data_IF_426346330538
#
_entry.id   IF_426346330538
#
_cell.length_a   1.000
_cell.length_b   1.000
_cell.length_c   1.000
_cell.angle_alpha   90.00
_cell.angle_beta   90.00
_cell.angle_gamma   90.00
#
_symmetry.space_group_name_H-M   'P 1'
#
loop_
_entity.id
_entity.type
_entity.pdbx_description
1 polymer ?
#
# COMPACT_ATOMS: atom_id res chain seq x y z
N UNK A 1 -3.46 19.03 -37.58
CA UNK A 1 -4.02 18.30 -36.20
C UNK A 1 -2.87 17.89 -35.99
N UNK A 2 -2.22 18.28 -34.49
CA UNK A 2 -1.10 17.58 -33.55
C UNK A 2 -1.27 16.37 -33.43
N UNK A 3 0.22 15.77 -34.09
CA UNK A 3 0.31 14.65 -33.87
C UNK A 3 1.65 14.36 -32.85
N UNK A 4 1.32 13.23 -32.19
CA UNK A 4 1.87 12.93 -30.70
C UNK A 4 2.40 11.40 -30.89
N UNK A 5 3.98 11.24 -31.11
CA UNK A 5 4.46 9.90 -30.80
C UNK A 5 4.57 9.39 -29.28
N UNK A 6 3.96 8.30 -29.49
CA UNK A 6 4.24 7.12 -28.29
C UNK A 6 5.59 6.39 -27.94
N UNK A 7 6.71 6.33 -27.39
CA UNK A 7 7.70 5.50 -27.66
C UNK A 7 7.28 5.05 -25.92
N UNK A 8 7.07 3.30 -26.06
CA UNK A 8 6.99 2.76 -24.72
C UNK A 8 8.59 1.87 -24.40
N UNK A 9 8.88 2.36 -23.18
CA UNK A 9 10.29 1.92 -22.59
C UNK A 9 10.00 1.07 -20.71
N UNK A 10 10.70 0.15 -20.82
CA UNK A 10 11.59 -0.35 -19.95
C UNK A 10 12.51 -0.32 -19.64
N UNK A 11 13.24 -0.60 -18.37
CA UNK A 11 14.62 -0.69 -17.94
C UNK A 11 15.17 -2.31 -18.32
N UNK A 12 16.28 -2.91 -18.20
CA UNK A 12 16.95 -4.19 -18.48
C UNK A 12 16.67 -4.70 -17.14
N UNK A 13 15.93 -5.92 -17.42
CA UNK A 13 15.35 -7.26 -16.11
C UNK A 13 16.63 -7.01 -15.47
N UNK A 14 15.91 -7.10 -13.72
CA UNK A 14 17.04 -7.00 -12.78
C UNK A 14 17.96 -8.60 -12.75
N UNK A 15 19.09 -8.78 -12.49
CA UNK A 15 20.26 -9.86 -12.12
C UNK A 15 19.46 -11.18 -11.99
N UNK A 16 19.09 -11.21 -11.30
CA UNK A 16 17.71 -12.45 -10.33
C UNK A 16 16.93 -12.78 -11.51
N UNK A 17 16.14 -12.21 -12.60
CA UNK A 17 15.67 -12.40 -13.32
C UNK A 17 16.12 -12.46 -14.97
N UNK A 18 17.25 -12.42 -15.28
CA UNK A 18 17.94 -12.23 -16.23
C UNK A 18 18.07 -13.50 -17.12
N UNK A 19 18.07 -14.48 -16.41
CA UNK A 19 17.77 -15.92 -16.97
C UNK A 19 16.85 -16.56 -17.60
N UNK A 20 15.91 -15.58 -16.74
CA UNK A 20 14.23 -16.35 -17.08
C UNK A 20 13.92 -15.49 -18.66
N UNK A 21 14.29 -14.13 -18.73
CA UNK A 21 14.05 -13.27 -19.88
C UNK A 21 14.68 -13.83 -20.94
N UNK A 22 16.35 -14.32 -20.69
CA UNK A 22 16.80 -15.37 -21.78
C UNK A 22 15.90 -16.37 -22.05
N UNK A 23 15.66 -17.48 -21.63
CA UNK A 23 15.04 -18.43 -21.60
C UNK A 23 13.82 -18.34 -22.29
N UNK A 24 12.83 -17.06 -22.13
CA UNK A 24 11.89 -16.50 -22.61
C UNK A 24 12.05 -16.44 -24.09
N UNK A 25 13.05 -16.43 -24.30
CA UNK A 25 13.58 -15.98 -25.94
C UNK A 25 13.43 -14.42 -26.36
N UNK A 26 13.05 -13.68 -25.20
CA UNK A 26 12.82 -12.00 -25.55
C UNK A 26 14.50 -11.60 -25.36
N UNK A 27 14.59 -10.23 -26.13
CA UNK A 27 15.94 -9.91 -25.95
C UNK A 27 15.79 -8.53 -25.52
N UNK A 28 15.81 -7.78 -24.48
CA UNK A 28 15.50 -6.54 -24.20
C UNK A 28 16.94 -5.75 -23.81
N UNK A 29 16.95 -4.67 -24.73
CA UNK A 29 18.15 -3.80 -25.08
C UNK A 29 17.79 -2.92 -24.36
N UNK A 30 19.63 -1.74 -24.28
CA UNK A 30 19.43 -0.90 -23.41
C UNK A 30 18.45 0.15 -23.73
N UNK A 31 17.77 0.79 -22.71
CA UNK A 31 15.99 1.67 -22.95
C UNK A 31 17.20 3.45 -23.43
N UNK A 32 17.85 3.33 -23.12
CA UNK A 32 18.86 4.97 -23.36
C UNK A 32 19.64 4.84 -25.10
N UNK A 33 20.07 3.77 -25.79
CA UNK A 33 20.40 3.42 -26.72
C UNK A 33 19.14 3.53 -27.51
N UNK A 34 17.83 2.57 -27.60
CA UNK A 34 16.55 2.62 -28.19
C UNK A 34 15.71 3.88 -28.37
N UNK A 35 15.98 4.38 -27.33
CA UNK A 35 15.06 5.94 -27.22
C UNK A 35 15.90 6.57 -27.78
N UNK A 36 17.19 6.97 -28.10
CA UNK A 36 17.81 7.58 -29.51
C UNK A 36 17.48 7.37 -30.51
N UNK A 37 17.25 5.88 -30.92
CA UNK A 37 16.95 5.58 -32.09
C UNK A 37 15.85 6.08 -32.65
N UNK A 38 14.52 5.44 -31.52
CA UNK A 38 12.95 5.52 -31.59
C UNK A 38 12.78 7.10 -31.71
N UNK A 39 13.74 8.36 -31.37
CA UNK A 39 13.34 9.36 -31.24
C UNK A 39 13.90 10.44 -32.08
N UNK A 40 14.60 9.65 -33.05
CA UNK A 40 15.07 10.37 -34.24
C UNK A 40 14.28 9.66 -35.54
N UNK A 41 13.44 9.05 -35.22
CA UNK A 41 12.49 8.02 -36.52
C UNK A 41 11.41 8.69 -36.43
N UNK A 42 11.09 9.43 -35.38
CA UNK A 42 9.55 10.17 -35.12
C UNK A 42 9.23 11.64 -34.98
N UNK A 43 11.06 12.20 -35.04
CA UNK A 43 11.57 13.60 -35.05
C UNK A 43 10.64 14.25 -36.05
N UNK A 44 10.39 13.60 -37.20
CA UNK A 44 9.60 14.86 -38.73
C UNK A 44 7.71 14.53 -38.63
N UNK A 45 7.96 13.11 -37.47
CA UNK A 45 7.02 12.62 -37.91
C UNK A 45 4.98 13.27 -36.74
N UNK A 46 5.84 13.56 -35.61
CA UNK A 46 5.85 14.18 -34.73
C UNK A 46 5.79 15.71 -34.29
N UNK A 47 4.84 16.29 -33.29
CA UNK A 47 4.73 17.47 -32.73
C UNK A 47 4.72 17.46 -31.30
N UNK A 48 4.69 16.54 -30.80
CA UNK A 48 5.14 16.08 -29.44
C UNK A 48 5.61 14.59 -29.27
N UNK A 49 6.45 14.48 -28.75
CA UNK A 49 7.10 13.29 -28.58
C UNK A 49 6.87 12.77 -27.00
N UNK A 50 6.45 11.51 -26.63
CA UNK A 50 6.51 11.09 -25.37
C UNK A 50 7.11 9.77 -25.10
N UNK A 51 7.47 9.86 -24.29
CA UNK A 51 7.90 7.97 -23.32
C UNK A 51 7.19 8.27 -22.05
N UNK A 52 6.52 6.51 -22.60
CA UNK A 52 5.60 6.00 -21.21
C UNK A 52 7.14 5.01 -20.78
N UNK A 53 7.34 4.98 -19.81
CA UNK A 53 8.09 4.13 -18.64
C UNK A 53 7.51 3.28 -18.09
N UNK A 54 8.45 2.03 -17.74
CA UNK A 54 8.70 1.30 -16.50
C UNK A 54 10.00 1.30 -16.27
N UNK A 55 10.57 2.49 -16.07
CA UNK A 55 11.87 2.79 -15.87
C UNK A 55 12.60 3.43 -14.10
N UNK A 56 13.62 2.98 -13.94
CA UNK A 56 14.03 3.66 -12.85
C UNK A 56 14.55 4.81 -12.95
N UNK A 57 14.29 5.84 -11.75
CA UNK A 57 14.55 7.14 -11.47
C UNK A 57 15.74 7.51 -12.19
N UNK A 58 17.12 7.08 -11.95
CA UNK A 58 18.56 7.08 -13.08
C UNK A 58 18.18 7.23 -14.46
N UNK A 59 17.31 6.40 -14.28
CA UNK A 59 17.13 5.87 -16.70
C UNK A 59 16.78 7.18 -17.03
N UNK A 60 15.33 7.39 -15.83
CA UNK A 60 14.58 8.73 -16.49
C UNK A 60 15.10 9.90 -16.60
N UNK A 61 15.75 10.15 -15.69
CA UNK A 61 17.05 11.45 -15.62
C UNK A 61 17.80 11.50 -16.84
N UNK A 62 18.59 10.41 -17.42
CA UNK A 62 19.77 10.20 -18.25
C UNK A 62 18.69 10.45 -19.36
N UNK A 63 16.72 10.00 -19.92
CA UNK A 63 16.14 10.38 -21.01
C UNK A 63 16.12 11.78 -21.03
N UNK A 64 16.04 12.63 -19.90
CA UNK A 64 15.46 13.78 -20.28
C UNK A 64 16.86 14.26 -20.20
N UNK A 65 17.92 14.14 -19.57
CA UNK A 65 18.99 14.75 -20.25
C UNK A 65 20.06 14.75 -21.79
N UNK A 66 19.65 13.66 -22.00
CA UNK A 66 20.50 13.30 -23.65
C UNK A 66 19.74 13.29 -24.95
N UNK A 67 18.20 13.73 -24.46
CA UNK A 67 17.19 14.20 -25.72
C UNK A 67 16.81 15.16 -25.79
N UNK A 68 17.29 15.98 -26.28
CA UNK A 68 16.63 17.43 -26.46
C UNK A 68 15.39 17.57 -26.80
N UNK A 69 15.25 16.66 -28.04
CA UNK A 69 14.04 16.74 -28.87
C UNK A 69 12.41 15.74 -28.31
N UNK A 70 13.06 15.66 -26.78
CA UNK A 70 12.13 14.60 -26.18
C UNK A 70 11.46 15.54 -25.34
N UNK A 71 9.99 15.95 -25.32
CA UNK A 71 8.99 16.67 -24.58
C UNK A 71 8.58 16.07 -23.52
N UNK A 72 7.92 14.87 -23.21
CA UNK A 72 7.40 14.31 -22.11
C UNK A 72 7.94 13.10 -21.68
N UNK A 73 7.97 12.82 -20.38
CA UNK A 73 8.56 11.13 -19.90
C UNK A 73 6.91 10.90 -18.71
N UNK A 74 6.16 10.06 -19.30
CA UNK A 74 4.75 9.12 -18.38
C UNK A 74 6.00 8.21 -17.66
N UNK A 75 6.33 8.30 -16.32
CA UNK A 75 7.20 6.99 -16.39
C UNK A 75 6.09 6.54 -14.88
N UNK A 76 6.13 5.06 -14.65
CA UNK A 76 5.68 4.61 -13.45
C UNK A 76 6.31 4.93 -12.20
N UNK A 77 5.70 4.81 -11.10
CA UNK A 77 5.87 5.17 -10.05
C UNK A 77 5.59 3.75 -8.96
N UNK A 78 6.45 2.86 -8.38
CA UNK A 78 6.36 2.15 -7.64
C UNK A 78 6.47 2.47 -6.13
N UNK A 79 6.81 3.80 -5.78
CA UNK A 79 7.36 3.84 -4.25
C UNK A 79 5.85 4.39 -3.70
N UNK A 80 4.67 4.61 -3.90
CA UNK A 80 3.67 5.29 -3.30
C UNK A 80 3.45 6.54 -2.96
N UNK A 81 4.24 7.69 -3.29
CA UNK A 81 4.41 8.63 -3.32
C UNK A 81 4.27 9.50 -4.62
N UNK A 82 3.50 10.24 -4.90
CA UNK A 82 3.11 10.90 -6.03
C UNK A 82 4.10 12.53 -5.42
N UNK A 83 5.11 11.99 -6.72
CA UNK A 83 6.05 13.04 -7.22
C UNK A 83 5.30 14.28 -7.91
N UNK A 84 5.84 15.30 -7.25
CA UNK A 84 5.80 16.77 -8.70
C UNK A 84 5.85 16.34 -9.72
N UNK A 85 5.59 17.19 -10.76
CA UNK A 85 6.31 16.93 -12.42
C UNK A 85 7.39 17.50 -12.11
N UNK A 86 8.47 17.14 -12.55
CA UNK A 86 9.70 17.89 -12.55
C UNK A 86 10.00 18.24 -14.21
N UNK A 87 10.98 19.05 -14.40
CA UNK A 87 11.27 20.12 -15.50
C UNK A 87 12.80 19.64 -15.23
N UNK A 88 13.79 18.69 -16.90
CA UNK A 88 14.72 19.10 -16.79
C UNK A 88 14.82 18.97 -18.21
N UNK A 89 16.11 19.90 -18.97
CA UNK A 89 16.23 20.33 -20.13
C UNK A 89 14.61 20.67 -20.55
N UNK A 90 14.04 20.27 -21.86
CA UNK A 90 13.01 20.51 -22.68
C UNK A 90 12.14 19.54 -22.26
N UNK A 91 12.69 18.52 -21.23
CA UNK A 91 11.65 17.30 -20.90
C UNK A 91 10.95 17.87 -19.40
N UNK A 92 9.26 17.36 -19.86
CA UNK A 92 8.57 17.33 -18.62
C UNK A 92 8.65 15.95 -18.09
N UNK A 93 8.83 15.61 -16.88
CA UNK A 93 8.74 14.52 -16.19
C UNK A 93 7.50 13.91 -15.28
N UNK A 94 6.34 13.59 -15.46
CA UNK A 94 5.20 13.57 -14.58
C UNK A 94 5.35 11.72 -14.56
N UNK A 95 5.06 11.05 -13.10
CA UNK A 95 4.28 9.84 -12.36
C UNK A 95 2.96 9.39 -12.90
N UNK A 96 3.14 8.17 -12.55
CA UNK A 96 1.76 7.42 -12.62
C UNK A 96 1.84 6.50 -11.57
N UNK A 97 1.50 6.56 -10.68
CA UNK A 97 1.33 6.64 -9.00
C UNK A 97 0.63 4.92 -9.15
N UNK A 98 1.35 4.24 -8.06
CA UNK A 98 1.18 3.20 -7.69
C UNK A 98 -0.12 2.70 -7.34
N UNK A 99 -1.18 1.63 -7.47
CA UNK A 99 -2.48 1.58 -7.03
C UNK A 99 -3.75 2.40 -7.69
N UNK A 100 -3.63 2.72 -8.61
CA UNK A 100 -4.24 3.90 -9.20
C UNK A 100 -5.06 4.72 -8.20
N UNK A 101 -4.82 5.61 -7.37
CA UNK A 101 -4.72 6.42 -6.41
C UNK A 101 -5.04 7.89 -7.13
N UNK A 102 -4.59 7.92 -7.89
CA UNK A 102 -4.73 9.14 -8.76
C UNK A 102 -4.72 8.74 -10.16
N UNK A 103 -5.69 9.65 -11.05
CA UNK A 103 -5.76 9.77 -11.98
C UNK A 103 -4.85 10.89 -12.83
N UNK A 104 -3.84 10.78 -13.45
CA UNK A 104 -3.12 11.49 -13.87
C UNK A 104 -3.52 12.43 -15.16
N UNK A 105 -3.52 13.29 -15.01
CA UNK A 105 -4.38 14.46 -16.28
C UNK A 105 -3.33 15.53 -16.63
N UNK A 106 -3.25 14.87 -17.91
CA UNK A 106 -2.06 16.22 -18.57
C UNK A 106 -3.20 17.13 -19.46
N UNK A 107 -2.38 18.31 -19.59
CA UNK A 107 -2.96 19.16 -20.82
C UNK A 107 -1.61 19.89 -21.38
N UNK A 108 -1.88 20.30 -22.63
CA UNK A 108 -0.96 21.30 -23.24
C UNK A 108 -1.59 22.22 -24.36
N UNK A 109 -1.16 23.03 -24.84
CA UNK A 109 -1.98 24.36 -25.30
C UNK A 109 -0.46 24.56 -26.69
N UNK A 110 -1.04 24.35 -27.74
CA UNK A 110 -0.54 24.69 -29.07
C UNK A 110 -0.18 26.25 -29.31
N UNK A 111 0.29 26.76 -29.75
CA UNK A 111 -0.12 28.62 -30.45
C UNK A 111 -0.52 28.20 -31.78
N UNK A 112 -0.29 29.58 -32.52
CA UNK A 112 -1.10 29.42 -33.62
C UNK A 112 -0.13 28.89 -34.74
N UNK A 113 1.43 28.93 -34.37
CA UNK A 113 1.98 27.73 -35.03
C UNK A 113 2.61 26.62 -34.93
N UNK A 114 1.66 25.93 -34.12
CA UNK A 114 1.75 24.91 -33.39
C UNK A 114 2.49 24.02 -32.98
N UNK A 115 3.54 25.39 -31.86
CA UNK A 115 4.45 25.02 -31.01
C UNK A 115 3.53 25.06 -29.83
N UNK A 116 4.40 24.15 -28.76
CA UNK A 116 3.45 23.38 -27.82
C UNK A 116 4.32 24.54 -26.96
N UNK A 117 3.75 25.67 -26.17
CA UNK A 117 3.76 26.30 -25.03
C UNK A 117 3.64 26.36 -23.77
N UNK A 118 2.82 24.93 -23.40
CA UNK A 118 2.85 24.97 -21.81
C UNK A 118 2.33 23.39 -22.05
N UNK A 119 2.68 22.57 -20.71
CA UNK A 119 1.91 21.51 -20.06
C UNK A 119 1.69 21.99 -18.44
N UNK A 120 0.77 21.43 -18.63
CA UNK A 120 -0.19 21.73 -17.22
C UNK A 120 -0.81 20.38 -16.60
N UNK A 121 0.13 19.65 -15.43
CA UNK A 121 0.02 18.50 -14.91
C UNK A 121 -1.07 18.74 -13.46
N UNK A 122 -2.09 17.61 -13.81
CA UNK A 122 -2.69 17.30 -12.13
C UNK A 122 -2.84 16.14 -11.86
N UNK A 123 -3.17 15.88 -10.80
CA UNK A 123 -3.48 14.68 -10.45
C UNK A 123 -4.77 14.56 -9.48
N UNK A 124 -5.64 14.43 -9.78
CA UNK A 124 -6.87 13.92 -9.26
C UNK A 124 -6.73 12.40 -8.76
N UNK A 125 -7.02 12.85 -7.13
CA UNK A 125 -7.36 11.89 -5.63
C UNK A 125 -8.63 10.73 -6.36
N UNK A 126 -8.59 9.72 -6.15
CA UNK A 126 -9.39 9.32 -6.86
C UNK A 126 -10.31 8.47 -5.54
N UNK A 127 -11.08 9.71 -4.49
CA UNK A 127 -11.45 9.36 -3.22
C UNK A 127 -12.81 9.23 -3.31
N UNK A 128 -13.05 9.16 -1.71
CA UNK A 128 -15.06 9.27 -1.76
C UNK A 128 -15.90 10.19 -2.92
N UNK A 129 -15.09 11.33 -2.91
CA UNK A 129 -15.97 12.61 -3.57
C UNK A 129 -16.52 11.99 -5.28
N UNK A 130 -15.48 11.19 -5.78
CA UNK A 130 -15.84 10.73 -6.95
C UNK A 130 -16.42 9.42 -6.78
N UNK A 131 -18.08 9.71 -7.35
CA UNK A 131 -18.63 8.78 -7.08
C UNK A 131 -18.23 7.00 -8.00
N UNK A 132 -18.14 6.11 -7.90
CA UNK A 132 -17.72 4.81 -8.55
C UNK A 132 -18.99 4.65 -9.81
N UNK A 133 -18.36 3.42 -10.86
CA UNK A 133 -19.22 3.88 -11.99
C UNK A 133 -20.09 2.25 -11.73
N UNK A 134 -21.47 2.76 -11.39
CA UNK A 134 -22.76 1.39 -11.34
C UNK A 134 -22.50 0.49 -11.62
N UNK A 135 -21.57 0.48 -13.06
CA UNK A 135 -21.56 -1.19 -14.21
C UNK A 135 -20.35 -1.53 -13.05
N UNK A 136 -19.29 -1.20 -13.30
CA UNK A 136 -17.61 -1.84 -12.88
C UNK A 136 -18.37 -1.93 -11.01
N UNK A 137 -18.66 -1.17 -10.69
CA UNK A 137 -19.40 -1.30 -9.26
C UNK A 137 -19.89 -3.13 -8.76
N UNK A 138 -20.88 -2.93 -9.76
CA UNK A 138 -21.44 -4.12 -10.17
C UNK A 138 -20.83 -5.69 -10.14
N UNK A 139 -20.23 -5.40 -11.69
CA UNK A 139 -18.65 -6.29 -12.04
C UNK A 139 -17.90 -6.73 -10.61
N UNK A 140 -17.44 -5.82 -10.27
CA UNK A 140 -16.57 -5.63 -9.24
C UNK A 140 -17.30 -6.64 -7.99
N UNK A 141 -18.25 -6.17 -7.43
CA UNK A 141 -19.27 -7.24 -6.64
C UNK A 141 -19.20 -8.60 -6.97
N UNK A 142 -19.48 -8.81 -8.32
CA UNK A 142 -19.60 -10.09 -8.76
C UNK A 142 -18.51 -10.98 -8.53
N UNK A 143 -17.45 -10.27 -9.24
CA UNK A 143 -15.90 -10.84 -9.58
C UNK A 143 -15.77 -11.38 -7.61
N UNK A 144 -15.71 -9.79 -7.10
CA UNK A 144 -15.26 -10.67 -5.20
C UNK A 144 -16.21 -11.73 -4.72
N UNK A 145 -17.53 -12.29 -5.12
CA UNK A 145 -18.60 -13.01 -4.35
C UNK A 145 -17.96 -14.30 -5.19
N UNK A 146 -17.34 -14.23 -6.43
CA UNK A 146 -17.28 -15.78 -6.91
C UNK A 146 -15.87 -16.33 -6.28
N UNK A 147 -15.11 -14.84 -6.28
CA UNK A 147 -13.66 -15.38 -5.31
C UNK A 147 -13.55 -15.55 -4.21
N UNK A 148 -14.63 -15.15 -3.17
CA UNK A 148 -14.94 -14.94 -1.52
C UNK A 148 -15.13 -17.03 -1.39
N UNK A 149 -16.72 -17.57 -2.60
CA UNK A 149 -17.06 -18.68 -2.68
C UNK A 149 -15.76 -19.80 -2.35
N UNK A 150 -14.53 -19.39 -3.58
CA UNK A 150 -13.51 -20.25 -3.74
C UNK A 150 -12.46 -20.41 -2.88
N UNK A 151 -12.21 -19.18 -2.02
CA UNK A 151 -11.04 -18.82 -0.63
C UNK A 151 -11.92 -19.44 0.38
N UNK A 152 -13.38 -19.15 0.15
CA UNK A 152 -14.13 -19.93 1.66
C UNK A 152 -13.82 -22.05 1.40
N UNK A 153 -13.79 -22.06 0.44
CA UNK A 153 -13.44 -23.35 0.85
C UNK A 153 -12.35 -23.78 0.64
N UNK A 154 -11.36 -23.16 0.40
CA UNK A 154 -9.52 -23.32 0.34
C UNK A 154 -9.61 -22.92 2.07
N UNK A 155 -9.71 -22.21 2.83
CA UNK A 155 -10.08 -21.72 4.33
C UNK A 155 -10.94 -22.66 5.06
N UNK A 156 -11.60 -23.86 4.89
CA UNK A 156 -12.21 -24.75 5.30
C UNK A 156 -11.31 -26.25 4.89
N UNK A 157 -10.83 -26.05 3.69
CA UNK A 157 -10.39 -27.58 3.72
C UNK A 157 -8.84 -27.23 4.67
N UNK A 158 -8.33 -26.02 4.32
CA UNK A 158 -7.48 -25.49 5.60
C UNK A 158 -7.45 -25.58 6.91
N UNK A 159 -8.30 -25.53 7.82
CA UNK A 159 -8.77 -25.18 8.56
C UNK A 159 -9.33 -26.61 9.32
N UNK A 160 -10.29 -27.88 8.21
CA UNK A 160 -9.79 -29.37 8.29
C UNK A 160 -8.23 -29.55 8.63
N UNK A 161 -7.46 -29.58 7.96
CA UNK A 161 -6.11 -29.91 7.80
C UNK A 161 -5.17 -29.29 9.16
N UNK A 162 -5.52 -28.31 9.78
CA UNK A 162 -5.18 -27.62 10.86
C UNK A 162 -5.69 -28.58 12.45
N UNK A 163 -7.22 -28.82 12.17
CA UNK A 163 -7.92 -29.65 13.28
C UNK A 163 -7.52 -30.87 13.30
N UNK A 164 -6.71 -31.40 11.95
CA UNK A 164 -6.41 -32.69 12.19
C UNK A 164 -5.11 -32.87 12.78
N UNK A 165 -4.35 -31.93 12.33
CA UNK A 165 -3.05 -32.01 13.17
C UNK A 165 -3.10 -31.32 14.74
N UNK A 166 -3.77 -30.66 15.22
CA UNK A 166 -3.91 -30.52 16.52
C UNK A 166 -4.95 -31.60 17.16
N UNK A 167 -5.02 -32.84 16.57
CA UNK A 167 -6.16 -33.40 17.21
C UNK A 167 -5.08 -34.59 17.35
N UNK A 168 -3.99 -34.55 16.62
CA UNK A 168 -2.63 -35.49 16.95
C UNK A 168 -1.29 -34.88 17.09
N UNK A 169 -1.01 -33.28 17.40
CA UNK A 169 0.36 -32.89 18.46
C UNK A 169 0.09 -32.20 18.76
N UNK A 170 -1.27 -31.83 19.19
CA UNK A 170 -1.83 -31.16 20.14
C UNK A 170 -2.36 -28.94 19.54
N UNK A 171 -2.30 -28.13 20.25
CA UNK A 171 -2.25 -26.87 20.36
C UNK A 171 -0.69 -26.46 19.72
N UNK A 172 -0.45 -26.10 18.66
CA UNK A 172 0.60 -25.72 18.48
C UNK A 172 0.59 -24.13 19.04
N UNK A 173 2.26 -23.77 19.47
CA UNK A 173 1.98 -22.66 20.79
C UNK A 173 2.02 -21.32 20.24
N UNK A 174 1.55 -20.40 20.21
CA UNK A 174 0.66 -19.40 19.79
C UNK A 174 1.17 -18.08 20.92
N UNK A 175 2.37 -16.99 20.79
CA UNK A 175 2.83 -16.26 21.15
C UNK A 175 1.50 -15.22 21.47
N UNK A 176 -0.03 -15.40 21.00
CA UNK A 176 -0.77 -14.89 21.22
C UNK A 176 -2.27 -15.26 21.71
N UNK A 177 -2.56 -14.85 23.34
CA UNK A 177 -3.37 -15.64 23.76
C UNK A 177 -5.21 -14.64 23.84
N UNK A 178 -4.85 -14.05 23.04
CA UNK A 178 -6.29 -12.84 22.57
C UNK A 178 -6.50 -12.10 24.11
N UNK A 179 -7.63 -10.86 23.37
CA UNK A 179 -7.52 -10.06 24.56
C UNK A 179 -9.07 -10.48 25.61
N UNK A 180 -9.40 -11.67 25.38
CA UNK A 180 -10.27 -12.11 26.34
C UNK A 180 -9.33 -12.60 27.45
N UNK A 181 -8.18 -13.38 27.46
CA UNK A 181 -7.37 -13.90 28.35
C UNK A 181 -7.09 -12.49 29.20
N UNK A 182 -6.36 -11.79 28.77
CA UNK A 182 -6.30 -9.92 29.03
C UNK A 182 -7.27 -9.56 30.42
N UNK A 183 -8.26 -9.88 29.56
CA UNK A 183 -9.81 -9.32 30.71
C UNK A 183 -9.80 -10.45 31.92
N UNK A 184 -9.22 -11.34 32.18
CA UNK A 184 -9.58 -11.78 33.28
C UNK A 184 -8.47 -10.97 34.48
N UNK A 185 -7.74 -10.25 34.22
CA UNK A 185 -6.68 -9.31 35.02
C UNK A 185 -6.49 -7.84 34.75
N UNK A 186 -7.19 -7.25 33.47
CA UNK A 186 -7.06 -5.76 32.89
C UNK A 186 -8.59 -5.86 32.60
N UNK A 187 -9.68 -5.89 33.27
CA UNK A 187 -11.30 -5.98 33.71
C UNK A 187 -10.91 -4.60 32.58
N UNK A 188 -10.58 -3.75 33.26
CA UNK A 188 -10.82 -2.13 33.31
C UNK A 188 -10.37 -1.48 31.54
N UNK A 189 -9.36 -2.39 31.38
CA UNK A 189 -8.49 -1.73 29.67
C UNK A 189 -9.26 -2.75 28.98
N UNK A 190 -9.72 -3.80 28.69
CA UNK A 190 -10.59 -4.18 28.34
C UNK A 190 -11.92 -4.22 27.67
N UNK A 191 -12.54 -3.49 28.73
CA UNK A 191 -13.60 -3.00 28.72
C UNK A 191 -14.10 -1.46 28.41
N UNK A 192 -12.86 -1.71 28.02
CA UNK A 192 -12.59 0.21 26.66
C UNK A 192 -12.22 -0.54 25.23
N UNK A 193 -11.42 -0.95 25.96
CA UNK A 193 -11.00 -1.84 23.77
C UNK A 193 -12.22 -2.26 23.43
N UNK A 194 -13.06 -2.85 24.31
CA UNK A 194 -14.50 -3.97 23.72
C UNK A 194 -15.25 -2.53 22.92
N UNK A 195 -15.34 -1.44 23.49
CA UNK A 195 -16.05 -0.50 22.71
C UNK A 195 -15.62 0.25 21.33
N UNK A 196 -14.24 0.00 20.98
CA UNK A 196 -13.34 0.37 20.07
C UNK A 196 -13.76 -0.31 18.81
N UNK A 197 -13.32 0.97 17.61
CA UNK A 197 -13.74 -0.25 16.20
C UNK A 197 -12.43 -1.56 15.91
N UNK A 198 -11.46 -1.54 16.94
CA UNK A 198 -9.96 -2.40 16.86
C UNK A 198 -11.16 -3.69 17.43
N UNK A 199 -11.92 -3.89 18.27
CA UNK A 199 -12.48 -4.91 18.68
C UNK A 199 -13.46 -5.53 17.90
N UNK A 200 -14.02 -4.54 16.69
CA UNK A 200 -14.75 -4.73 15.64
C UNK A 200 -14.36 -4.92 13.99
N UNK A 201 -12.76 -4.97 14.29
CA UNK A 201 -12.25 -4.71 13.20
C UNK A 201 -12.29 -5.39 11.73
N UNK A 202 -12.44 -7.22 11.74
CA UNK A 202 -12.74 -7.93 11.10
C UNK A 202 -13.99 -7.72 10.52
N UNK A 203 -15.20 -7.16 10.98
CA UNK A 203 -16.62 -7.40 10.26
C UNK A 203 -16.16 -5.96 9.39
N UNK A 204 -15.35 -5.23 9.24
CA UNK A 204 -14.97 -3.79 8.48
C UNK A 204 -15.08 -4.17 7.22
N UNK A 205 -14.14 -5.63 7.26
CA UNK A 205 -13.57 -6.05 5.70
C UNK A 205 -14.42 -7.17 5.43
N UNK A 206 -15.17 -7.75 6.03
CA UNK A 206 -16.27 -8.88 5.82
C UNK A 206 -17.40 -8.15 5.07
N UNK A 207 -17.94 -7.33 5.69
CA UNK A 207 -19.01 -6.14 4.83
C UNK A 207 -18.11 -5.41 3.31
N UNK A 208 -16.93 -5.95 2.97
CA UNK A 208 -16.06 -5.80 1.77
C UNK A 208 -15.81 -6.54 0.89
N UNK A 209 -16.18 -8.08 1.71
CA UNK A 209 -15.67 -9.50 0.93
C UNK A 209 -14.03 -9.40 0.74
N UNK A 210 -13.66 -8.93 1.86
CA UNK A 210 -11.87 -8.68 1.80
C UNK A 210 -11.36 -10.18 3.03
N UNK A 211 -11.94 -10.82 3.36
CA UNK A 211 -11.74 -11.52 5.33
C UNK A 211 -10.62 -12.65 4.49
N UNK A 212 -10.40 -12.63 3.24
CA UNK A 212 -9.04 -13.83 2.38
C UNK A 212 -7.58 -13.11 2.09
N UNK A 213 -8.18 -11.51 1.88
CA UNK A 213 -6.80 -10.84 1.64
C UNK A 213 -6.18 -10.35 2.46
N UNK A 214 -4.69 -11.09 2.10
CA UNK A 214 -3.31 -10.50 3.11
C UNK A 214 -3.21 -9.01 3.16
N UNK A 215 -3.56 -8.26 2.25
CA UNK A 215 -3.49 -6.56 2.93
C UNK A 215 -4.31 -5.63 3.86
N UNK A 216 -5.82 -7.44 3.78
CA UNK A 216 -6.66 -6.77 4.61
C UNK A 216 -6.74 -7.53 6.20
N UNK A 217 -6.32 -8.57 5.94
CA UNK A 217 -6.09 -9.71 7.28
C UNK A 217 -5.20 -9.22 8.55
N UNK A 218 -4.16 -8.54 8.03
CA UNK A 218 -2.90 -8.14 8.28
C UNK A 218 -2.75 -7.52 9.68
N UNK A 219 -3.75 -6.34 9.01
CA UNK A 219 -4.65 -5.54 10.39
C UNK A 219 -5.55 -5.51 10.96
N UNK A 220 -6.45 -5.97 10.05
CA UNK A 220 -7.81 -6.68 11.08
C UNK A 220 -8.02 -8.14 11.46
N UNK A 221 -6.54 -8.58 11.83
CA UNK A 221 -6.28 -9.80 13.09
C UNK A 221 -5.70 -9.40 13.90
N UNK A 222 -4.96 -10.10 14.60
CA UNK A 222 -3.60 -10.51 15.25
C UNK A 222 -2.90 -11.39 15.38
N UNK A 223 -1.44 -11.50 15.33
CA UNK A 223 -0.32 -12.57 14.62
C UNK A 223 -0.97 -13.23 13.34
N UNK A 224 -1.31 -12.70 12.46
CA UNK A 224 -1.16 -12.85 10.73
C UNK A 224 0.22 -13.44 10.52
N UNK A 225 0.03 -14.24 9.94
CA UNK A 225 1.76 -14.78 9.99
C UNK A 225 2.77 -15.20 10.83
N UNK A 226 2.52 -15.17 11.91
CA UNK A 226 3.44 -15.09 13.45
C UNK A 226 2.16 -16.11 14.12
N UNK A 227 2.05 -16.60 14.21
CA UNK A 227 1.31 -18.14 14.65
C UNK A 227 0.03 -17.74 15.40
N UNK A 228 -0.72 -16.73 15.28
CA UNK A 228 -2.12 -16.58 15.90
C UNK A 228 -2.90 -16.36 14.26
N UNK A 229 -3.61 -15.48 14.17
CA UNK A 229 -4.42 -15.85 13.00
C UNK A 229 -3.90 -16.20 11.46
N UNK A 230 -4.96 -17.42 11.23
CA UNK A 230 -4.79 -18.06 9.93
C UNK A 230 -5.72 -17.61 8.52
N UNK A 231 -6.81 -18.11 8.92
CA UNK A 231 -7.54 -17.34 8.08
C UNK A 231 -9.07 -17.54 9.45
N UNK A 232 -10.24 -17.21 8.70
CA UNK A 232 -11.42 -17.18 9.99
C UNK A 232 -11.90 -18.38 10.01
N UNK A 233 -11.68 -19.18 9.63
CA UNK A 233 -12.17 -20.76 9.66
C UNK A 233 -11.76 -21.91 10.56
N UNK A 234 -10.31 -21.17 10.57
CA UNK A 234 -9.03 -21.97 11.30
C UNK A 234 -8.88 -21.36 12.71
N UNK A 235 -8.99 -20.06 13.00
CA UNK A 235 -8.62 -19.61 14.13
C UNK A 235 -9.28 -18.23 14.41
N UNK A 236 -10.45 -18.12 14.14
CA UNK A 236 -11.45 -17.22 14.10
C UNK A 236 -11.55 -16.24 15.59
N UNK A 237 -10.87 -16.74 16.84
CA UNK A 237 -10.49 -16.21 18.21
C UNK A 237 -9.67 -15.14 17.43
N UNK A 238 -8.49 -15.00 16.38
CA UNK A 238 -7.33 -13.70 16.25
C UNK A 238 -8.24 -12.84 15.59
N UNK A 239 -9.22 -13.35 15.30
CA UNK A 239 -10.39 -12.22 14.45
C UNK A 239 -10.17 -11.27 15.18
N UNK A 240 -10.50 -9.34 14.08
CA UNK A 240 -10.45 -8.46 14.85
C UNK A 240 -8.88 -7.70 15.74
N UNK A 241 -8.78 -6.86 16.27
CA UNK A 241 -7.42 -6.29 16.23
C UNK A 241 -7.75 -6.19 18.05
N UNK A 242 -6.53 -7.11 18.57
CA UNK A 242 -6.25 -7.19 19.80
C UNK A 242 -5.87 -6.40 20.73
N UNK A 243 -6.29 -6.28 21.91
CA UNK A 243 -4.86 -5.90 22.83
C UNK A 243 -3.38 -5.96 22.51
N UNK A 244 -2.97 -7.22 21.96
CA UNK A 244 -1.09 -7.54 21.61
C UNK A 244 -1.04 -7.02 20.33
N UNK A 245 -1.94 -6.28 19.50
CA UNK A 245 -1.77 -5.37 18.21
C UNK A 245 -0.92 -4.25 19.24
N UNK A 246 -1.21 -4.01 20.07
CA UNK A 246 -0.48 -2.79 20.47
C UNK A 246 0.06 -2.93 21.68
N UNK A 247 0.16 -4.30 22.22
CA UNK A 247 0.80 -4.28 23.58
C UNK A 247 1.86 -5.60 22.80
N UNK A 248 2.01 -6.07 22.08
CA UNK A 248 2.85 -7.24 21.71
C UNK A 248 1.94 -8.34 22.52
N UNK A 249 2.98 -9.89 21.85
CA UNK A 249 2.73 -11.27 22.24
C UNK A 249 2.43 -11.22 24.04
N UNK A 250 1.35 -11.81 24.53
CA UNK A 250 1.18 -11.64 25.73
C UNK A 250 1.28 -13.43 25.95
N UNK A 251 1.68 -14.76 25.66
CA UNK A 251 1.59 -15.58 25.80
C UNK A 251 2.26 -15.87 27.50
N UNK A 252 3.43 -15.62 27.23
CA UNK A 252 4.94 -15.85 28.30
C UNK A 252 3.94 -14.40 29.36
N UNK A 253 3.66 -13.63 29.47
CA UNK A 253 3.29 -12.65 30.63
C UNK A 253 2.12 -13.53 31.18
N UNK A 254 0.75 -14.12 30.31
CA UNK A 254 -0.38 -14.65 31.10
C UNK A 254 -0.10 -15.46 31.41
N UNK A 255 1.12 -16.71 31.01
CA UNK A 255 1.29 -17.87 31.79
C UNK A 255 2.02 -17.36 33.52
N UNK A 256 2.59 -16.39 33.46
CA UNK A 256 3.39 -16.20 34.53
C UNK A 256 3.44 -14.79 34.71
N UNK A 257 2.07 -14.22 35.41
CA UNK A 257 1.87 -12.40 35.39
C UNK A 257 2.78 -11.57 36.76
N UNK A 258 3.70 -10.93 36.29
CA UNK A 258 4.28 -10.41 36.98
C UNK A 258 4.34 -8.47 36.93
N UNK A 259 3.85 -7.75 38.20
CA UNK A 259 3.41 -6.51 37.77
C UNK A 259 4.96 -5.36 37.16
N UNK A 260 4.55 -4.77 36.62
CA UNK A 260 5.43 -4.01 35.66
C UNK A 260 6.29 -4.56 34.76
N UNK A 261 6.02 -6.34 34.50
CA UNK A 261 6.91 -7.26 33.64
C UNK A 261 6.04 -7.34 32.31
N UNK A 262 5.59 -6.50 31.60
CA UNK A 262 5.63 -6.69 30.35
C UNK A 262 6.16 -5.53 29.20
N UNK A 263 6.85 -5.86 28.54
CA UNK A 263 6.94 -4.90 27.21
C UNK A 263 6.31 -4.55 26.30
N UNK A 264 5.71 -3.59 26.57
CA UNK A 264 5.05 -2.99 25.57
C UNK A 264 5.13 -2.19 24.59
N UNK A 265 5.12 -1.86 23.30
CA UNK A 265 6.24 -1.30 22.23
C UNK A 265 5.71 0.35 22.69
N UNK A 266 6.21 1.06 22.36
CA UNK A 266 6.01 2.79 22.61
C UNK A 266 5.37 2.95 21.58
N UNK A 267 4.05 3.90 22.02
CA UNK A 267 3.13 4.67 20.87
C UNK A 267 4.09 5.80 20.35
N UNK A 268 4.02 6.20 19.07
CA UNK A 268 2.89 5.94 17.89
C UNK A 268 3.33 4.43 17.09
N UNK A 269 5.00 3.78 17.26
CA UNK A 269 4.88 3.12 16.41
C UNK A 269 3.88 1.51 16.40
N UNK A 270 3.31 1.27 17.29
CA UNK A 270 1.82 0.26 17.23
C UNK A 270 1.20 0.34 16.50
N UNK A 271 0.74 1.59 16.35
CA UNK A 271 -0.38 2.62 15.60
C UNK A 271 0.15 2.68 14.32
N UNK A 272 1.37 2.48 13.70
CA UNK A 272 1.59 3.10 12.17
C UNK A 272 2.14 1.71 11.40
N UNK A 273 1.81 1.00 11.92
CA UNK A 273 2.14 -0.63 11.44
C UNK A 273 0.86 -0.67 10.47
N UNK A 274 -0.83 0.31 10.79
CA UNK A 274 -1.54 -0.09 10.04
C UNK A 274 -1.99 1.03 9.86
N UNK A 275 -1.82 2.07 10.47
CA UNK A 275 -2.08 3.63 10.42
C UNK A 275 -1.08 4.32 9.48
N UNK A 276 -1.39 4.01 8.11
CA UNK A 276 -0.33 4.43 6.84
C UNK A 276 -1.66 5.58 6.13
N UNK A 277 -0.34 6.52 5.43
CA UNK A 277 -1.20 7.06 4.24
C UNK A 277 -2.33 5.90 3.41
N UNK A 278 -1.91 4.80 3.51
CA UNK A 278 -2.70 3.83 2.23
C UNK A 278 -3.97 3.65 2.99
N UNK A 279 -3.82 3.46 4.14
CA UNK A 279 -4.87 2.50 5.17
C UNK A 279 -5.60 3.36 5.92
N UNK A 280 -5.07 4.48 6.61
CA UNK A 280 -5.64 5.88 7.11
C UNK A 280 -5.60 7.07 7.16
N UNK A 281 -5.19 7.79 5.51
CA UNK A 281 -5.00 8.55 5.25
C UNK A 281 -4.88 10.22 5.80
N UNK A 282 -6.57 9.95 6.53
CA UNK A 282 -6.47 11.28 8.24
C UNK A 282 -6.00 11.10 9.12
N UNK A 283 -5.22 10.15 9.60
CA UNK A 283 -5.49 9.08 10.85
C UNK A 283 -4.03 10.43 11.63
N UNK A 284 -4.14 10.97 12.10
CA UNK A 284 -3.76 12.01 13.29
C UNK A 284 -3.46 11.74 14.77
N UNK A 285 -2.33 11.23 15.15
CA UNK A 285 -2.23 10.46 16.44
C UNK A 285 -2.84 10.52 17.59
N UNK A 286 -2.28 12.32 18.08
CA UNK A 286 -2.99 13.01 19.19
C UNK A 286 -4.53 13.22 18.97
N UNK A 287 -5.32 13.08 17.73
CA UNK A 287 -6.55 12.95 17.67
C UNK A 287 -7.04 11.41 18.03
N UNK A 288 -6.84 10.64 17.73
CA UNK A 288 -6.79 9.05 17.63
C UNK A 288 -6.77 8.56 18.71
N UNK A 289 -5.86 9.02 19.01
CA UNK A 289 -5.20 8.35 21.12
C UNK A 289 -6.31 8.08 22.18
N UNK A 290 -6.89 9.62 22.18
CA UNK A 290 -8.07 9.56 23.22
C UNK A 290 -9.18 8.39 23.37
N UNK A 291 -9.68 7.65 22.06
CA UNK A 291 -10.46 6.89 22.11
C UNK A 291 -9.71 5.27 22.63
N UNK A 292 -8.54 5.19 22.27
CA UNK A 292 -7.80 4.05 22.97
C UNK A 292 -7.51 3.98 23.99
N UNK A 293 -6.91 5.32 24.53
CA UNK A 293 -6.01 5.78 25.98
C UNK A 293 -6.47 5.34 27.27
N UNK A 294 -5.17 3.82 27.47
CA UNK A 294 -6.39 3.89 28.99
C UNK A 294 -4.62 3.54 29.83
N UNK A 295 -4.76 3.33 31.29
CA UNK A 295 -4.31 3.40 32.61
C UNK A 295 -3.79 4.54 32.76
N UNK A 296 -2.88 4.91 33.23
CA UNK A 296 -2.27 6.25 33.31
C UNK A 296 -1.38 7.05 32.68
N UNK A 297 -1.50 7.05 31.62
CA UNK A 297 -0.81 7.29 30.21
C UNK A 297 -1.04 8.24 29.69
N UNK A 298 -0.38 9.55 30.34
CA UNK A 298 -0.08 10.73 29.99
C UNK A 298 0.05 10.75 28.49
N UNK A 299 -0.24 11.09 27.26
CA UNK A 299 0.32 11.41 26.49
C UNK A 299 1.44 12.52 26.64
N UNK A 300 2.81 12.26 26.16
CA UNK A 300 3.68 13.94 26.11
C UNK A 300 3.07 14.22 25.04
N UNK A 301 2.77 15.48 24.78
CA UNK A 301 2.67 15.97 23.54
C UNK A 301 4.15 15.93 22.43
N UNK A 302 3.37 15.25 21.14
CA UNK A 302 4.47 14.99 19.92
C UNK A 302 5.43 16.38 20.37
N UNK A 303 7.02 16.16 20.22
CA UNK A 303 7.28 17.54 20.54
C UNK A 303 7.29 18.00 18.74
N UNK A 304 7.03 18.79 18.59
CA UNK A 304 6.29 19.88 17.50
C UNK A 304 7.93 19.92 16.29
N UNK A 305 8.35 19.21 15.41
CA UNK A 305 9.71 19.45 14.74
C UNK A 305 9.83 20.96 14.84
N UNK A 306 10.93 21.45 15.27
CA UNK A 306 11.45 22.44 15.17
C UNK A 306 11.83 22.80 13.89
N UNK A 307 11.08 23.34 12.83
CA UNK A 307 11.42 23.80 11.99
C UNK A 307 12.32 25.10 12.07
N UNK A 308 13.54 24.97 12.31
CA UNK A 308 13.95 26.37 12.15
C UNK A 308 14.00 27.15 11.15
N UNK A 309 13.31 27.90 10.95
CA UNK A 309 13.02 28.57 9.47
C UNK A 309 14.59 29.38 9.20
N UNK A 310 15.20 29.46 8.39
CA UNK A 310 16.18 29.66 8.09
C UNK A 310 15.76 31.45 7.73
N UNK A 311 16.09 32.15 8.84
CA UNK A 311 15.60 33.78 8.00
C UNK A 311 16.54 33.54 6.92
N UNK A 312 16.03 34.37 5.96
CA UNK A 312 16.58 35.16 5.05
C UNK A 312 17.86 35.06 4.55
#
# INVERSE_FOLDING_TARGET
>A
PVRIAFIGLSDLPPDDFKGQVSASGFMVEDPLAVAKKELAEVQDKADVTVIVGYLKRGTVNKLAQQNADLDLIINADGTGITLDPMQINNTLIMYATKETKHLGELRFYADADGDIERFTVRYVELDEVIADDATLATMTKTARKEIDAVQTKMAEDEAALIAAKIAVDGLPPSSFVTSEKCAQCHKAEFDKWQKTRHAHAFKGIETRQRIYDAACVGCHSVGFKQAGFINIKATPQFANVHCESCHGAGAEHAAKPEKGKYVTPAAPASCVGCHDRDNSPDFVFEKYWPVVAHGNLKVAPAIKPTVKAKKK
#
